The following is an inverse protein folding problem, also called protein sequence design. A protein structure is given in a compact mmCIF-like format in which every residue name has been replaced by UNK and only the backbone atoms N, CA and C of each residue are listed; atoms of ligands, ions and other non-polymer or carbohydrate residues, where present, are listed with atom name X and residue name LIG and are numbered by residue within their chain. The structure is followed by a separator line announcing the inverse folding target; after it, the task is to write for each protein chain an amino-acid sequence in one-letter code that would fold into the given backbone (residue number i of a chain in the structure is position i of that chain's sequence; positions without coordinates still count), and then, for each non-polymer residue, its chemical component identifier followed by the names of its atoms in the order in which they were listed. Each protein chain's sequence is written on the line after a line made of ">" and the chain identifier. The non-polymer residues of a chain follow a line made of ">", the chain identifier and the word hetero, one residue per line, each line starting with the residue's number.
data_IF_550423983049
#
_entry.id   IF_550423983049
#
_cell.length_a   1.000
_cell.length_b   1.000
_cell.length_c   1.000
_cell.angle_alpha   90.00
_cell.angle_beta   90.00
_cell.angle_gamma   90.00
#
_symmetry.space_group_name_H-M   'P 1'
#
loop_
_entity.id
_entity.type
_entity.pdbx_description
1 polymer ?
#
# COMPACT_ATOMS: atom_id res chain seq x y z
N UNK A 1 10.69 -0.90 5.57
CA UNK A 1 11.20 -0.13 4.49
C UNK A 1 12.21 -1.38 3.88
N UNK A 2 12.21 -1.59 2.45
CA UNK A 2 12.75 -2.46 1.57
C UNK A 2 13.38 -1.10 0.55
N UNK A 3 15.22 -1.53 0.30
CA UNK A 3 15.65 -0.85 -1.06
C UNK A 3 14.84 -0.70 -1.98
N UNK A 4 14.48 0.33 -2.66
CA UNK A 4 13.69 0.79 -3.81
C UNK A 4 13.81 -0.69 -5.27
N UNK A 5 15.65 -0.22 -5.12
CA UNK A 5 16.11 -1.48 -6.21
C UNK A 5 15.74 -2.93 -5.99
N UNK A 6 15.83 -2.97 -4.79
CA UNK A 6 15.45 -4.44 -4.95
C UNK A 6 14.06 -4.93 -5.12
N UNK A 7 13.03 -3.82 -4.71
CA UNK A 7 11.18 -3.74 -5.04
C UNK A 7 11.46 -3.40 -6.72
N UNK A 8 12.29 -2.90 -6.75
CA UNK A 8 11.78 -2.48 -8.46
C UNK A 8 11.78 -3.74 -9.17
N UNK A 9 13.17 -4.40 -8.99
CA UNK A 9 13.57 -5.97 -9.91
C UNK A 9 12.86 -6.64 -9.98
N UNK A 10 11.99 -7.53 -8.30
CA UNK A 10 11.21 -8.62 -8.38
C UNK A 10 10.42 -8.12 -8.90
N UNK A 11 9.36 -7.41 -8.64
CA UNK A 11 8.09 -6.25 -9.73
C UNK A 11 8.61 -6.69 -10.61
N UNK A 12 9.24 -6.23 -11.50
CA UNK A 12 9.27 -6.57 -12.90
C UNK A 12 10.18 -7.84 -13.24
N UNK A 13 10.35 -8.47 -12.88
CA UNK A 13 10.84 -9.92 -12.98
C UNK A 13 8.68 -11.00 -13.13
N UNK A 14 8.62 -10.76 -11.60
CA UNK A 14 6.85 -11.01 -11.49
C UNK A 14 6.37 -10.66 -13.16
N UNK A 15 6.09 -9.55 -13.40
CA UNK A 15 5.59 -9.04 -14.36
C UNK A 15 5.58 -9.81 -15.87
N UNK A 16 7.40 -9.43 -16.17
CA UNK A 16 7.54 -9.87 -17.24
C UNK A 16 7.58 -11.58 -17.44
N UNK A 17 7.30 -12.47 -16.15
CA UNK A 17 7.00 -14.01 -16.46
C UNK A 17 5.29 -14.05 -16.33
N UNK A 18 4.76 -13.25 -16.70
CA UNK A 18 3.52 -13.06 -17.10
C UNK A 18 2.31 -13.11 -15.71
N UNK A 19 2.71 -12.42 -14.66
CA UNK A 19 1.81 -12.21 -13.48
C UNK A 19 1.25 -11.34 -14.34
N UNK A 20 -0.54 -11.64 -13.80
CA UNK A 20 -1.54 -10.44 -13.80
C UNK A 20 -1.53 -9.49 -12.79
N UNK A 21 -1.16 -9.77 -11.51
CA UNK A 21 -1.12 -8.67 -10.64
C UNK A 21 0.22 -8.97 -9.82
N UNK A 22 0.80 -8.48 -9.22
CA UNK A 22 2.38 -8.09 -8.68
C UNK A 22 1.76 -7.56 -6.86
N UNK A 23 1.52 -8.36 -5.93
CA UNK A 23 2.08 -8.24 -4.54
C UNK A 23 3.56 -7.51 -4.45
N UNK A 24 4.26 -6.57 -3.41
CA UNK A 24 4.79 -6.36 -3.26
C UNK A 24 5.22 -5.49 -1.90
N UNK A 25 6.56 -5.32 -1.49
CA UNK A 25 6.46 -4.50 -0.19
C UNK A 25 6.70 -3.14 -0.53
N UNK A 26 6.54 -2.05 0.43
CA UNK A 26 6.93 -0.87 0.06
C UNK A 26 8.33 -0.36 0.54
N UNK A 27 8.94 0.76 -0.74
CA UNK A 27 10.06 1.47 -0.40
C UNK A 27 10.72 2.19 0.64
N UNK A 28 9.21 3.06 1.02
CA UNK A 28 9.50 4.30 2.24
C UNK A 28 9.06 5.39 1.76
N UNK A 29 8.65 5.39 0.39
CA UNK A 29 8.55 7.14 -0.24
C UNK A 29 7.94 6.88 -1.40
N UNK A 30 6.90 7.87 -1.80
CA UNK A 30 5.69 8.09 -2.94
C UNK A 30 6.73 8.21 -4.01
N UNK A 31 7.71 8.95 -4.37
CA UNK A 31 8.89 8.99 -5.48
C UNK A 31 9.40 7.94 -5.89
N UNK A 32 9.98 7.03 -4.74
CA UNK A 32 10.45 5.77 -5.41
C UNK A 32 10.16 5.06 -5.70
N UNK A 33 8.57 4.67 -5.14
CA UNK A 33 7.52 3.98 -5.54
C UNK A 33 7.30 4.04 -6.81
N UNK A 34 6.47 5.24 -6.57
CA UNK A 34 6.32 6.20 -7.92
C UNK A 34 7.31 5.50 -9.52
N UNK A 35 8.59 5.74 -9.28
CA UNK A 35 9.05 5.01 -10.16
C UNK A 35 9.16 3.63 -10.22
N UNK A 36 8.80 2.71 -9.32
CA UNK A 36 8.80 0.89 -9.26
C UNK A 36 7.41 1.06 -10.05
N UNK A 37 6.39 1.80 -9.98
CA UNK A 37 4.70 1.23 -10.27
C UNK A 37 4.91 2.01 -12.01
N UNK A 38 5.84 2.45 -12.44
CA UNK A 38 5.89 2.98 -13.88
C UNK A 38 6.66 2.36 -14.66
N UNK A 39 7.57 1.31 -13.72
CA UNK A 39 8.16 0.09 -14.73
C UNK A 39 7.26 -1.16 -15.23
N UNK A 40 6.65 -1.27 -14.94
CA UNK A 40 5.52 -2.73 -15.12
C UNK A 40 4.24 -2.33 -15.45
N UNK A 41 3.60 -2.61 -16.46
CA UNK A 41 2.29 -2.35 -16.53
C UNK A 41 1.26 -3.28 -15.81
N UNK A 42 1.85 -4.57 -15.15
CA UNK A 42 0.73 -4.92 -13.91
C UNK A 42 0.66 -4.36 -13.19
N UNK A 43 -0.65 -4.42 -12.67
CA UNK A 43 -0.89 -3.88 -11.51
C UNK A 43 -0.16 -4.41 -9.90
N UNK A 44 0.11 -3.34 -9.10
CA UNK A 44 0.83 -3.23 -8.17
C UNK A 44 0.16 -3.09 -6.67
N UNK A 45 -0.05 -4.13 -5.71
CA UNK A 45 -0.88 -4.43 -4.56
C UNK A 45 0.64 -4.23 -3.64
N UNK A 46 0.30 -3.33 -2.30
CA UNK A 46 1.51 -3.11 -1.35
C UNK A 46 0.86 -4.05 0.05
N UNK A 47 1.87 -4.75 0.69
CA UNK A 47 1.97 -5.24 1.55
C UNK A 47 1.97 -4.41 2.46
N UNK A 48 0.86 -4.62 3.54
CA UNK A 48 0.98 -3.42 4.78
C UNK A 48 2.10 -3.78 6.16
N UNK A 49 3.17 -4.92 5.70
CA UNK A 49 4.27 -5.31 6.47
C UNK A 49 3.70 -5.27 8.18
N UNK A 50 4.89 -5.36 8.97
CA UNK A 50 4.56 -5.53 10.28
C UNK A 50 3.64 -4.64 11.08
N UNK A 51 2.58 -5.26 12.13
CA UNK A 51 1.80 -4.19 12.53
C UNK A 51 2.32 -2.95 13.23
N UNK A 52 2.05 -1.96 12.42
CA UNK A 52 2.28 -0.60 12.97
C UNK A 52 1.57 0.02 13.99
N UNK A 53 0.53 -0.70 14.91
CA UNK A 53 0.12 -0.31 15.93
C UNK A 53 -0.70 0.86 16.45
N UNK A 54 -0.74 1.68 15.17
CA UNK A 54 -1.36 3.27 14.81
C UNK A 54 -2.19 2.93 13.70
N UNK A 55 -3.67 3.10 13.81
CA UNK A 55 -4.37 3.28 13.06
C UNK A 55 -4.19 4.23 11.72
N UNK A 56 -4.45 5.54 12.04
CA UNK A 56 -3.70 6.93 11.66
C UNK A 56 -2.95 6.55 10.98
N UNK A 57 -1.98 5.86 10.93
CA UNK A 57 -0.12 5.61 10.36
C UNK A 57 -0.98 4.62 9.45
N UNK A 58 -1.47 3.37 9.77
CA UNK A 58 -1.87 2.57 8.60
C UNK A 58 -2.52 3.60 7.51
N UNK A 59 -3.64 4.08 7.87
CA UNK A 59 -4.41 4.97 7.18
C UNK A 59 -3.17 6.42 6.08
N UNK A 60 -2.52 6.78 6.68
CA UNK A 60 -1.21 7.01 6.37
C UNK A 60 -0.40 6.13 5.22
N UNK A 61 -0.53 5.56 5.26
CA UNK A 61 0.86 4.31 4.15
C UNK A 61 -0.24 3.97 2.95
N UNK A 62 -1.48 4.03 3.80
CA UNK A 62 -2.38 3.33 2.51
C UNK A 62 -2.79 4.30 1.29
N UNK A 63 -2.69 6.01 1.61
CA UNK A 63 -2.61 7.04 1.29
C UNK A 63 -1.58 7.00 0.09
N UNK A 64 -0.17 7.22 0.87
CA UNK A 64 1.08 7.26 0.51
C UNK A 64 0.78 6.36 -1.32
N UNK A 65 0.81 5.04 -0.57
CA UNK A 65 0.57 3.80 -1.46
C UNK A 65 -0.28 4.04 -2.64
N UNK A 66 -1.04 4.42 -2.89
CA UNK A 66 -2.44 5.25 -3.56
C UNK A 66 -1.39 6.15 -4.51
N UNK A 67 -1.28 7.16 -4.07
CA UNK A 67 -0.46 8.37 -4.18
C UNK A 67 0.43 8.15 -5.08
N UNK A 68 0.97 6.82 -5.01
CA UNK A 68 2.51 6.71 -5.80
C UNK A 68 2.08 5.79 -7.18
N UNK A 69 0.52 5.46 -7.09
CA UNK A 69 0.48 4.95 -8.32
C UNK A 69 -0.14 3.68 -8.38
N UNK A 70 0.53 3.01 -7.52
CA UNK A 70 0.09 1.43 -6.66
C UNK A 70 -1.56 1.14 -7.28
N UNK A 71 -2.13 0.33 -7.57
CA UNK A 71 -3.48 -0.04 -8.01
C UNK A 71 -4.18 -0.02 -6.34
N UNK A 72 -3.44 -0.80 -5.36
CA UNK A 72 -3.78 -0.37 -3.86
C UNK A 72 -3.20 -1.35 -2.93
N UNK A 73 -3.81 -1.83 -1.80
CA UNK A 73 -3.17 -2.22 -0.64
C UNK A 73 -3.15 -3.77 -0.81
N UNK A 74 -2.98 -4.46 0.29
CA UNK A 74 -2.85 -5.96 0.56
C UNK A 74 -2.78 -6.10 1.79
N UNK A 75 -3.34 -5.42 2.60
CA UNK A 75 -3.11 -5.37 4.50
C UNK A 75 -3.78 -6.57 5.21
N UNK A 76 -3.11 -6.94 5.79
CA UNK A 76 -3.25 -8.43 6.97
C UNK A 76 -3.08 -7.88 8.26
N UNK A 77 -2.06 -7.87 9.07
CA UNK A 77 -2.14 -7.70 10.71
C UNK A 77 -2.59 -6.08 10.64
N UNK A 78 -2.32 -5.12 10.30
CA UNK A 78 -2.95 -4.10 10.39
C UNK A 78 -4.58 -3.56 10.86
N UNK A 79 -4.60 -4.62 9.87
CA UNK A 79 -6.76 -4.86 10.11
C UNK A 79 -6.74 -5.66 11.39
N UNK A 80 -6.29 -7.01 11.03
CA UNK A 80 -6.70 -8.04 12.15
C UNK A 80 -6.07 -7.53 13.48
N UNK A 81 -5.25 -6.97 13.95
CA UNK A 81 -4.46 -6.20 15.03
C UNK A 81 -5.15 -5.08 15.36
N UNK A 82 -5.80 -4.50 14.79
CA UNK A 82 -6.49 -3.09 15.38
C UNK A 82 -7.26 -3.47 16.68
N UNK A 83 -7.74 -2.47 17.07
CA UNK A 83 -8.86 -2.44 18.22
C UNK A 83 -10.21 -2.13 17.60
N UNK A 84 -10.19 -1.57 16.61
CA UNK A 84 -11.26 -1.07 15.95
C UNK A 84 -11.44 -1.28 14.06
N UNK A 85 -11.17 -2.61 13.99
CA UNK A 85 -10.79 -3.50 12.84
C UNK A 85 -11.92 -3.01 11.77
N UNK A 86 -13.50 -2.66 11.58
CA UNK A 86 -14.02 -2.67 10.59
C UNK A 86 -14.29 -1.21 10.79
N UNK A 87 -13.91 -0.21 11.52
CA UNK A 87 -13.72 1.46 11.41
C UNK A 87 -12.51 1.48 10.52
N UNK A 88 -11.80 0.71 10.49
CA UNK A 88 -10.21 1.29 10.21
C UNK A 88 -10.47 0.50 8.46
N UNK A 89 -10.89 -0.53 8.30
CA UNK A 89 -11.49 -1.46 7.00
C UNK A 89 -12.00 -0.50 6.13
N UNK A 90 -13.46 0.19 6.60
CA UNK A 90 -13.94 1.43 5.80
C UNK A 90 -13.48 2.34 5.94
N UNK A 91 -12.01 2.73 6.74
CA UNK A 91 -11.15 4.05 6.18
C UNK A 91 -10.57 3.61 4.92
N UNK A 92 -9.81 2.65 5.56
CA UNK A 92 -8.93 2.02 4.03
C UNK A 92 -9.57 1.97 2.97
N UNK A 93 -10.73 1.84 2.96
CA UNK A 93 -11.76 1.51 1.55
C UNK A 93 -11.81 3.02 1.29
N UNK A 94 -11.93 4.22 1.69
CA UNK A 94 -12.60 5.44 1.51
C UNK A 94 -10.79 5.90 0.99
N UNK A 95 -10.02 5.71 1.85
CA UNK A 95 -8.59 6.41 1.11
C UNK A 95 -8.25 5.61 -0.20
N UNK A 96 -8.82 4.08 -0.44
CA UNK A 96 -8.02 3.41 -1.70
C UNK A 96 -9.42 3.80 -2.60
N UNK A 97 -10.38 3.78 -2.43
CA UNK A 97 -11.49 3.62 -3.71
C UNK A 97 -12.18 5.01 -3.77
N UNK A 98 -11.97 6.02 -2.52
CA UNK A 98 -12.85 7.36 -2.92
C UNK A 98 -11.80 8.74 -3.02
N UNK A 99 -10.45 8.19 -3.04
CA UNK A 99 -9.44 9.13 -2.63
C UNK A 99 -9.61 10.33 -1.15
N UNK A 100 -10.03 9.88 -0.22
CA UNK A 100 -10.55 10.38 1.13
C UNK A 100 -9.13 11.00 1.67
N UNK A 101 -9.00 11.78 2.39
CA UNK A 101 -7.55 11.77 3.28
C UNK A 101 -7.54 11.44 4.70
N UNK A 102 -6.32 11.00 5.15
CA UNK A 102 -6.59 10.50 6.16
C UNK A 102 -7.51 11.01 7.35
N UNK A 103 -6.78 12.48 7.27
CA UNK A 103 -7.10 13.39 8.08
C UNK A 103 -8.94 13.75 8.32
N UNK A 104 -9.41 13.30 7.59
CA UNK A 104 -10.63 13.28 7.33
C UNK A 104 -11.30 12.18 7.92
N UNK A 105 -10.81 11.21 8.42
CA UNK A 105 -11.74 10.12 8.47
C UNK A 105 -11.21 9.65 10.28
N UNK A 106 -11.13 10.70 11.41
CA UNK A 106 -10.98 10.42 12.69
C UNK A 106 -11.44 8.60 12.83
N UNK A 107 -9.94 8.11 13.21
CA UNK A 107 -10.14 7.11 14.40
C UNK A 107 -9.95 7.10 15.36
N UNK A 108 -10.09 8.33 16.46
CA UNK A 108 -9.83 8.70 17.49
C UNK A 108 -10.47 7.97 18.49
#
# INVERSE_FOLDING_TARGET
>A
VFDPRHVAMHTRIGAELGADIIKTDWSGDTDSFSSIVNSTQAPILVAGGASIGNDNEVLQLASDVVSSGAAGILFGRNIVQSSKPLQLMRALRAVVHDNARPEELNLD
#
